data_IF_839105543037
#
_entry.id   IF_839105543037
#
_cell.length_a   1.000
_cell.length_b   1.000
_cell.length_c   1.000
_cell.angle_alpha   90.00
_cell.angle_beta   90.00
_cell.angle_gamma   90.00
#
_symmetry.space_group_name_H-M   'P 1'
#
loop_
_entity.id
_entity.type
_entity.pdbx_description
1 polymer ?
#
# COMPACT_ATOMS: atom_id res chain seq x y z
N UNK A 1 27.42 36.98 -13.43
CA UNK A 1 28.15 37.31 -12.15
C UNK A 1 26.99 36.09 -11.01
N UNK A 2 28.28 35.46 -10.55
CA UNK A 2 28.11 34.13 -9.87
C UNK A 2 27.36 34.27 -7.96
N UNK A 3 26.23 33.88 -7.73
CA UNK A 3 25.92 34.51 -6.76
C UNK A 3 26.05 32.90 -5.51
N UNK A 4 27.17 33.40 -4.60
CA UNK A 4 27.54 32.03 -3.66
C UNK A 4 26.65 32.47 -2.86
N UNK A 5 25.81 31.49 -2.74
CA UNK A 5 25.23 31.60 -1.14
C UNK A 5 25.39 30.37 -0.06
N UNK A 6 26.18 31.31 0.63
CA UNK A 6 26.65 30.81 1.53
C UNK A 6 25.77 29.93 2.96
N UNK A 7 25.69 28.19 2.92
CA UNK A 7 24.70 27.66 4.01
C UNK A 7 25.46 27.44 4.83
N UNK A 8 24.99 28.61 6.10
CA UNK A 8 25.77 28.26 7.84
C UNK A 8 25.00 27.51 8.18
N UNK A 9 25.43 26.18 8.52
CA UNK A 9 25.20 25.42 9.72
C UNK A 9 24.88 25.93 10.89
N UNK A 10 23.84 26.27 11.44
CA UNK A 10 23.38 26.07 12.79
C UNK A 10 23.07 25.00 13.47
N UNK A 11 23.73 24.31 14.35
CA UNK A 11 23.61 22.91 14.87
C UNK A 11 23.38 23.42 16.14
N UNK A 12 22.14 23.62 16.35
CA UNK A 12 21.38 24.19 17.93
C UNK A 12 20.94 22.82 18.40
N UNK A 13 21.94 21.91 19.75
CA UNK A 13 21.67 21.02 20.14
C UNK A 13 20.68 21.08 21.41
N UNK A 14 19.53 20.50 21.42
CA UNK A 14 18.49 20.82 22.70
C UNK A 14 18.56 19.31 23.22
N UNK A 15 19.04 19.04 24.27
CA UNK A 15 19.38 18.74 25.21
C UNK A 15 17.65 18.44 25.81
N UNK A 16 17.25 16.92 26.09
CA UNK A 16 16.00 16.84 27.52
C UNK A 16 15.89 15.56 27.34
N UNK A 17 16.21 15.31 28.89
CA UNK A 17 16.21 14.49 29.33
C UNK A 17 15.02 13.70 30.23
N UNK A 18 14.87 12.47 30.05
CA UNK A 18 13.27 12.04 30.71
C UNK A 18 14.16 10.30 31.21
N UNK A 19 14.26 10.26 32.50
CA UNK A 19 14.20 9.13 33.21
C UNK A 19 13.75 7.98 32.85
N UNK A 20 14.52 6.54 32.89
CA UNK A 20 13.60 5.24 33.06
C UNK A 20 12.43 4.83 34.28
N UNK A 21 11.47 4.14 34.14
CA UNK A 21 10.95 3.34 34.31
C UNK A 21 11.08 1.74 33.87
N UNK A 22 12.02 1.10 34.33
CA UNK A 22 10.97 -0.31 33.76
C UNK A 22 10.57 -0.76 34.65
N UNK A 23 9.48 -1.65 34.32
CA UNK A 23 8.72 -2.27 34.59
C UNK A 23 8.27 -3.98 33.92
N UNK A 24 8.90 -4.84 34.81
CA UNK A 24 8.85 -6.06 34.32
C UNK A 24 7.35 -6.20 35.05
N UNK A 25 6.73 -6.82 33.91
CA UNK A 25 5.33 -7.93 34.39
C UNK A 25 5.35 -9.28 32.97
N UNK A 26 5.59 -10.28 34.11
CA UNK A 26 5.57 -11.98 33.34
C UNK A 26 4.71 -12.13 33.70
N UNK A 27 3.66 -12.69 32.90
CA UNK A 27 2.72 -13.49 32.89
C UNK A 27 1.80 -14.02 32.01
N UNK A 28 1.94 -15.50 32.27
CA UNK A 28 1.08 -16.70 31.02
C UNK A 28 -0.30 -16.33 30.45
N UNK A 29 -0.10 -16.81 29.02
CA UNK A 29 -1.61 -17.35 28.40
C UNK A 29 -1.55 -18.35 27.16
N UNK A 30 -1.63 -19.01 27.17
CA UNK A 30 -1.77 -20.22 26.29
C UNK A 30 -1.68 -19.59 24.85
N UNK A 31 -0.89 -19.78 24.20
CA UNK A 31 -1.19 -19.87 22.57
C UNK A 31 -1.52 -21.51 22.24
N UNK A 32 -2.80 -21.76 21.44
CA UNK A 32 -3.19 -22.87 20.87
C UNK A 32 -2.79 -23.20 20.03
N UNK A 33 -2.13 -24.40 19.72
CA UNK A 33 -2.11 -24.76 18.66
C UNK A 33 -2.63 -25.37 17.38
N UNK A 34 -2.54 -24.25 16.12
CA UNK A 34 -3.58 -24.72 14.71
C UNK A 34 -2.25 -24.50 14.30
N UNK A 35 -1.87 -26.00 13.97
CA UNK A 35 -1.37 -26.70 12.59
C UNK A 35 -2.25 -26.76 11.25
N UNK A 36 -1.98 -26.03 10.29
CA UNK A 36 -2.33 -26.33 8.80
C UNK A 36 -1.56 -26.53 8.11
N UNK A 37 -0.86 -27.51 7.83
CA UNK A 37 0.02 -28.04 6.89
C UNK A 37 -0.38 -27.57 5.54
N UNK A 38 0.96 -26.59 5.28
CA UNK A 38 0.65 -26.47 3.89
C UNK A 38 2.32 -27.08 3.21
N UNK A 39 2.35 -27.79 2.71
CA UNK A 39 3.63 -28.65 1.62
C UNK A 39 3.32 -27.85 0.88
N UNK A 40 4.74 -27.61 0.15
CA UNK A 40 5.16 -26.86 -1.13
C UNK A 40 5.25 -25.27 -1.06
N UNK A 41 5.99 -24.62 0.31
CA UNK A 41 6.36 -23.28 -0.15
C UNK A 41 7.20 -22.84 0.86
N UNK A 42 8.30 -22.85 0.62
CA UNK A 42 9.32 -21.95 1.94
C UNK A 42 9.50 -21.03 1.52
N UNK A 43 8.24 -20.00 2.30
CA UNK A 43 8.39 -18.65 2.22
C UNK A 43 8.87 -18.62 3.63
N UNK A 44 10.26 -18.48 4.12
CA UNK A 44 11.23 -18.22 5.15
C UNK A 44 10.61 -16.80 5.10
N UNK A 45 10.18 -16.12 6.15
CA UNK A 45 9.76 -14.56 6.46
C UNK A 45 11.94 -14.03 6.97
N UNK A 46 12.21 -14.14 6.23
CA UNK A 46 13.73 -14.22 6.51
C UNK A 46 13.70 -12.26 6.55
N UNK A 47 13.76 -11.32 7.56
CA UNK A 47 14.49 -10.36 7.89
C UNK A 47 13.97 -9.41 7.28
N UNK A 48 13.00 -8.57 7.74
CA UNK A 48 12.18 -7.29 7.34
C UNK A 48 13.33 -6.69 7.14
N UNK A 49 14.62 -6.47 8.04
CA UNK A 49 15.58 -5.43 7.77
C UNK A 49 16.67 -5.23 6.34
N UNK A 50 16.84 -6.25 5.68
CA UNK A 50 16.92 -6.26 4.74
C UNK A 50 17.04 -5.64 3.50
N UNK A 51 15.26 -4.72 3.29
CA UNK A 51 14.81 -4.18 2.20
C UNK A 51 15.02 -2.32 2.35
N UNK A 52 15.44 -1.91 3.15
CA UNK A 52 16.13 -0.52 3.52
C UNK A 52 17.33 -0.45 2.84
N UNK A 53 18.19 -0.97 3.30
CA UNK A 53 20.02 -1.39 2.32
C UNK A 53 19.55 -1.13 0.96
N UNK A 54 18.89 -2.29 0.63
CA UNK A 54 18.97 -2.95 -0.87
C UNK A 54 18.28 -1.70 -1.93
N UNK A 55 17.44 -0.84 -1.15
CA UNK A 55 16.90 0.71 -2.07
C UNK A 55 17.71 2.02 -1.82
N UNK A 56 18.81 1.20 -0.84
CA UNK A 56 19.77 2.61 -0.74
C UNK A 56 20.80 2.81 -1.62
N UNK A 57 21.44 1.43 -1.89
CA UNK A 57 22.05 0.58 -2.67
C UNK A 57 22.02 0.93 -4.35
N UNK A 58 20.66 0.47 -5.12
CA UNK A 58 19.97 1.16 -6.12
C UNK A 58 19.95 2.57 -6.16
N UNK A 59 19.58 3.17 -5.49
CA UNK A 59 19.58 4.85 -5.35
C UNK A 59 20.59 5.53 -5.69
N UNK A 60 21.80 5.28 -4.99
CA UNK A 60 23.16 5.63 -4.93
C UNK A 60 23.82 4.80 -6.64
N UNK A 61 23.26 3.99 -6.93
CA UNK A 61 23.76 3.36 -8.44
C UNK A 61 23.10 4.36 -9.47
N UNK A 62 22.26 4.62 -9.17
CA UNK A 62 21.17 5.16 -10.03
C UNK A 62 21.47 6.71 -10.31
N UNK A 63 21.44 7.41 -9.21
CA UNK A 63 22.18 8.46 -8.97
C UNK A 63 23.07 8.90 -9.25
N UNK A 64 24.14 8.23 -9.16
CA UNK A 64 25.86 8.13 -8.85
C UNK A 64 26.11 9.28 -7.87
N UNK A 65 25.32 8.87 -6.63
CA UNK A 65 25.25 9.92 -5.52
C UNK A 65 26.84 9.75 -4.72
N UNK A 66 27.79 10.77 -4.38
CA UNK A 66 28.67 11.16 -4.22
C UNK A 66 28.77 10.42 -2.70
N UNK A 67 29.92 10.46 -1.96
CA UNK A 67 30.27 9.78 -0.31
C UNK A 67 29.50 10.68 0.34
N UNK A 68 30.12 12.20 0.23
CA UNK A 68 29.28 13.35 0.69
C UNK A 68 27.89 13.37 1.16
N UNK A 69 26.91 13.08 -0.32
CA UNK A 69 25.64 12.88 -0.42
C UNK A 69 24.86 11.61 0.24
N UNK A 70 25.91 10.53 -0.06
CA UNK A 70 25.07 9.23 0.85
C UNK A 70 25.56 9.47 2.42
N UNK A 71 26.63 10.19 2.50
CA UNK A 71 26.56 10.37 4.12
C UNK A 71 25.53 11.25 4.86
N UNK A 72 24.96 12.61 3.82
CA UNK A 72 24.18 13.08 4.44
C UNK A 72 22.67 12.81 4.08
N UNK A 73 22.12 12.39 3.31
CA UNK A 73 21.42 11.24 3.14
C UNK A 73 21.09 10.44 4.16
N UNK A 74 21.56 9.43 4.51
CA UNK A 74 21.86 8.39 5.72
C UNK A 74 21.45 9.13 7.22
N UNK A 75 22.27 10.55 7.39
CA UNK A 75 22.16 11.30 8.98
C UNK A 75 20.57 11.48 8.61
N UNK A 76 19.56 12.20 7.09
CA UNK A 76 18.72 12.69 7.28
C UNK A 76 17.84 11.41 7.46
N UNK A 77 18.08 10.36 7.18
CA UNK A 77 17.01 8.66 7.22
C UNK A 77 17.09 8.84 8.88
N UNK A 78 18.36 8.82 9.00
CA UNK A 78 18.10 8.52 10.81
C UNK A 78 17.36 9.55 11.92
N UNK A 79 17.31 11.57 11.55
CA UNK A 79 16.60 12.08 12.13
C UNK A 79 14.79 11.69 11.99
N UNK A 80 14.74 11.29 10.06
CA UNK A 80 13.40 11.40 9.84
C UNK A 80 12.64 9.87 10.39
N UNK A 81 13.60 9.08 10.84
CA UNK A 81 13.20 7.81 11.41
C UNK A 81 12.56 8.30 12.91
N UNK A 82 12.86 8.90 13.60
CA UNK A 82 12.98 8.93 14.96
C UNK A 82 11.55 9.92 14.73
N UNK A 83 11.36 10.95 14.32
CA UNK A 83 10.15 11.71 13.53
C UNK A 83 8.63 10.67 13.23
N UNK A 84 9.02 9.65 12.65
CA UNK A 84 8.08 8.77 12.35
C UNK A 84 7.84 7.98 13.01
N UNK A 85 8.42 7.88 13.91
CA UNK A 85 8.20 6.74 15.40
C UNK A 85 6.35 7.13 15.64
N UNK A 86 6.15 8.54 16.28
CA UNK A 86 5.55 9.05 16.83
C UNK A 86 4.15 8.88 15.72
N UNK A 87 4.48 9.10 14.40
CA UNK A 87 3.56 8.83 13.69
C UNK A 87 3.00 7.25 13.23
N UNK A 88 3.86 6.55 13.68
CA UNK A 88 3.65 5.12 13.29
C UNK A 88 2.75 4.57 14.70
N UNK A 89 3.34 5.22 15.53
CA UNK A 89 2.55 5.06 17.03
C UNK A 89 0.87 5.28 16.78
N UNK A 90 0.85 6.43 16.01
CA UNK A 90 -0.55 7.61 15.96
C UNK A 90 -1.63 6.62 15.23
N UNK A 91 -1.28 6.19 14.05
CA UNK A 91 -1.62 5.16 13.14
C UNK A 91 -1.84 4.18 13.59
N UNK A 92 -1.29 3.28 14.10
CA UNK A 92 -1.10 1.75 14.88
C UNK A 92 -2.81 2.21 15.95
N UNK A 93 -2.57 3.28 16.92
CA UNK A 93 -3.82 3.79 17.97
C UNK A 93 -5.11 3.60 16.87
N UNK A 94 -5.20 4.45 15.74
CA UNK A 94 -6.07 4.67 15.23
C UNK A 94 -6.46 3.51 14.23
N UNK A 95 -5.79 2.81 13.95
CA UNK A 95 -6.38 1.53 13.51
C UNK A 95 -6.75 0.30 14.20
N UNK A 96 -6.25 0.65 15.65
CA UNK A 96 -7.13 -0.45 16.73
C UNK A 96 -8.23 0.47 17.09
N UNK A 97 -8.35 1.33 17.12
CA UNK A 97 -9.81 2.33 17.52
C UNK A 97 -10.54 1.59 16.39
N UNK A 98 -10.63 1.83 15.45
CA UNK A 98 -11.31 1.67 14.08
C UNK A 98 -11.70 0.46 14.14
N UNK A 99 -11.06 -0.43 14.18
CA UNK A 99 -11.14 -2.20 14.59
C UNK A 99 -12.41 -2.36 15.87
N UNK A 100 -12.15 -1.88 16.87
CA UNK A 100 -12.63 -2.21 18.10
C UNK A 100 -14.27 -0.92 18.06
N UNK A 101 -14.55 -0.43 17.01
CA UNK A 101 -15.90 0.23 16.85
C UNK A 101 -17.40 -1.00 16.85
N UNK A 102 -17.92 -0.69 18.30
CA UNK A 102 -19.17 -1.31 18.02
C UNK A 102 -20.43 -0.71 16.41
N UNK A 103 -20.26 -1.45 15.96
CA UNK A 103 -21.36 -1.68 14.56
C UNK A 103 -23.15 -0.94 15.29
N UNK A 104 -23.11 -1.90 16.52
CA UNK A 104 -24.84 -1.96 17.39
C UNK A 104 -24.90 -1.18 18.57
N UNK A 105 -23.43 -0.06 18.52
CA UNK A 105 -24.10 1.17 19.61
C UNK A 105 -24.40 2.15 19.50
N UNK A 106 -25.23 2.86 20.12
CA UNK A 106 -26.20 3.75 19.93
C UNK A 106 -25.34 5.28 19.47
N UNK A 107 -23.59 5.22 19.77
CA UNK A 107 -23.43 6.40 19.23
C UNK A 107 -22.39 6.27 18.24
N UNK A 108 -22.89 5.47 17.69
CA UNK A 108 -21.89 4.82 16.20
C UNK A 108 -21.64 5.81 15.70
N UNK A 109 -22.64 6.38 15.12
CA UNK A 109 -22.19 7.72 14.00
C UNK A 109 -21.24 8.82 14.74
N UNK A 110 -21.39 8.90 15.74
CA UNK A 110 -20.86 9.72 16.22
C UNK A 110 -19.35 9.30 16.37
N UNK A 111 -19.23 8.00 17.11
CA UNK A 111 -18.01 7.58 17.21
C UNK A 111 -17.36 7.70 15.98
N UNK A 112 -17.95 7.24 14.82
CA UNK A 112 -17.07 7.15 13.38
C UNK A 112 -17.15 8.74 12.97
N UNK A 113 -17.41 9.88 13.27
CA UNK A 113 -17.33 11.19 13.12
C UNK A 113 -15.92 11.46 13.63
N UNK A 114 -15.80 11.32 14.81
CA UNK A 114 -14.57 11.57 15.87
C UNK A 114 -13.37 10.60 15.11
N UNK A 115 -13.48 9.37 14.78
CA UNK A 115 -12.27 8.83 14.06
C UNK A 115 -12.05 9.14 12.94
N UNK A 116 -13.12 9.52 12.14
CA UNK A 116 -13.14 10.03 10.58
C UNK A 116 -12.34 11.25 10.81
N UNK A 117 -12.53 12.56 11.64
CA UNK A 117 -11.45 13.42 12.23
C UNK A 117 -10.03 13.43 12.51
N UNK A 118 -9.92 12.11 13.48
CA UNK A 118 -8.55 11.92 13.56
C UNK A 118 -8.15 11.02 13.04
N UNK A 119 -8.43 10.34 11.72
CA UNK A 119 -8.20 9.69 10.41
C UNK A 119 -7.33 11.10 9.60
N UNK A 120 -8.46 11.92 9.63
CA UNK A 120 -7.54 13.30 8.17
C UNK A 120 -6.79 13.91 9.29
N UNK A 121 -6.63 14.02 10.64
CA UNK A 121 -5.53 14.98 11.04
C UNK A 121 -4.27 13.98 10.78
N UNK A 122 -4.38 12.50 11.05
CA UNK A 122 -2.72 11.80 11.04
C UNK A 122 -2.44 11.71 9.52
N UNK A 123 -3.73 11.48 8.72
CA UNK A 123 -3.22 11.79 7.19
C UNK A 123 -2.57 13.16 6.79
N UNK A 124 -2.98 14.37 7.66
CA UNK A 124 -2.70 15.78 6.97
C UNK A 124 -1.28 15.77 7.35
N UNK A 125 -0.82 15.10 9.06
CA UNK A 125 0.58 14.97 9.33
C UNK A 125 1.41 14.72 8.43
N UNK A 126 0.88 12.91 7.93
CA UNK A 126 1.63 12.07 7.34
C UNK A 126 2.22 12.43 5.69
N UNK A 127 1.11 13.61 5.20
CA UNK A 127 1.49 14.54 4.35
C UNK A 127 2.68 15.23 4.41
N UNK A 128 2.60 15.88 5.26
CA UNK A 128 3.26 17.06 4.95
C UNK A 128 4.73 16.19 5.87
N UNK A 129 4.94 15.32 6.35
CA UNK A 129 6.38 14.38 7.03
C UNK A 129 6.70 14.31 5.81
N UNK A 130 6.02 13.30 4.99
CA UNK A 130 6.60 13.14 3.81
C UNK A 130 7.12 14.16 2.41
N UNK A 131 6.48 15.11 2.52
CA UNK A 131 6.56 16.44 1.64
C UNK A 131 7.92 16.92 1.88
N UNK A 132 8.22 17.31 3.69
CA UNK A 132 9.45 17.90 4.07
C UNK A 132 10.92 16.69 4.25
N UNK A 133 10.48 15.60 4.16
CA UNK A 133 11.25 14.43 3.87
C UNK A 133 11.88 14.47 2.43
N UNK A 134 11.04 15.07 1.48
CA UNK A 134 10.88 14.79 0.29
C UNK A 134 12.00 15.91 0.15
N UNK A 135 11.64 16.96 0.48
CA UNK A 135 12.28 18.42 0.12
C UNK A 135 13.39 18.60 0.78
N UNK A 136 13.92 17.75 2.01
CA UNK A 136 15.15 17.77 2.36
C UNK A 136 16.28 16.74 2.02
N UNK A 137 15.45 15.90 1.39
CA UNK A 137 16.19 14.62 0.45
C UNK A 137 16.82 15.24 -1.29
N UNK A 138 15.67 16.46 -1.77
CA UNK A 138 15.61 17.12 -3.09
C UNK A 138 17.04 18.02 -2.78
N UNK A 139 16.98 18.45 -1.68
CA UNK A 139 18.20 19.54 -1.43
C UNK A 139 19.68 18.78 -1.73
N UNK A 140 19.72 17.68 -1.40
CA UNK A 140 21.00 16.97 -1.10
C UNK A 140 21.75 16.67 -2.56
N UNK A 141 20.73 16.83 -3.08
CA UNK A 141 21.21 16.21 -4.91
C UNK A 141 21.25 17.61 -5.81
N UNK A 142 22.16 17.42 -7.10
CA UNK A 142 22.46 17.79 -7.77
C UNK A 142 21.53 18.07 -9.27
N UNK A 143 21.51 19.34 -9.53
CA UNK A 143 20.44 20.00 -10.52
C UNK A 143 20.06 18.49 -11.73
N UNK A 144 21.07 18.23 -12.33
CA UNK A 144 20.76 16.71 -12.99
C UNK A 144 20.62 15.22 -12.47
N UNK A 145 20.89 15.46 -11.03
CA UNK A 145 20.18 14.50 -10.68
C UNK A 145 18.92 14.21 -10.11
N UNK A 146 18.17 15.29 -9.83
CA UNK A 146 16.79 15.58 -9.25
C UNK A 146 16.24 15.29 -10.98
N UNK A 147 16.59 15.87 -12.05
CA UNK A 147 16.43 15.47 -13.36
C UNK A 147 16.10 14.00 -13.70
N UNK A 148 17.38 13.18 -13.46
CA UNK A 148 17.03 11.65 -13.24
C UNK A 148 16.21 11.04 -12.54
N UNK A 149 15.81 11.65 -11.27
CA UNK A 149 15.13 11.16 -10.04
C UNK A 149 13.63 11.34 -10.52
N UNK A 150 13.40 12.28 -11.31
CA UNK A 150 11.75 12.73 -11.43
C UNK A 150 11.65 11.53 -13.13
N UNK A 151 12.33 11.40 -14.11
CA UNK A 151 12.38 10.44 -15.25
C UNK A 151 12.64 9.04 -14.35
N UNK A 152 12.96 8.43 -13.23
CA UNK A 152 13.00 7.38 -12.53
C UNK A 152 11.07 7.15 -12.16
N UNK A 153 10.85 8.38 -11.25
CA UNK A 153 9.67 8.31 -10.65
C UNK A 153 8.43 8.66 -11.70
N UNK A 154 8.52 8.90 -12.81
CA UNK A 154 7.95 8.70 -14.05
C UNK A 154 7.74 7.34 -14.32
N UNK A 155 8.85 6.77 -14.42
CA UNK A 155 9.08 5.95 -14.98
C UNK A 155 8.29 4.05 -14.57
N UNK A 156 8.47 4.56 -12.93
CA UNK A 156 8.10 3.50 -12.16
C UNK A 156 6.37 3.75 -12.07
N UNK A 157 5.80 4.89 -12.34
CA UNK A 157 4.24 5.68 -12.38
C UNK A 157 3.85 4.40 -13.37
N UNK A 158 4.50 4.55 -14.71
CA UNK A 158 4.05 3.88 -16.16
C UNK A 158 4.00 2.22 -16.03
N UNK A 159 5.17 1.53 -14.73
CA UNK A 159 5.28 -0.03 -14.94
C UNK A 159 4.16 -0.07 -13.43
N UNK A 160 3.79 0.85 -12.57
CA UNK A 160 2.57 0.33 -11.74
C UNK A 160 1.33 0.69 -12.69
N UNK A 161 0.75 1.48 -13.35
CA UNK A 161 -0.09 1.56 -14.28
C UNK A 161 -0.33 0.43 -15.76
N UNK A 162 1.08 0.20 -16.19
CA UNK A 162 0.65 -1.59 -16.86
C UNK A 162 0.71 -2.37 -15.48
N UNK A 163 0.70 -2.65 -14.48
CA UNK A 163 0.95 -4.16 -13.90
C UNK A 163 0.26 -4.39 -13.01
N UNK A 164 -0.65 -3.37 -12.33
CA UNK A 164 -1.41 -3.23 -11.42
C UNK A 164 -2.93 -3.83 -12.09
N UNK A 165 -2.84 -4.36 -13.55
CA UNK A 165 -4.46 -4.54 -14.36
C UNK A 165 -4.35 -5.69 -14.33
N UNK A 166 -3.31 -6.63 -14.20
CA UNK A 166 -2.99 -8.17 -14.62
C UNK A 166 -2.95 -8.74 -13.59
N UNK A 167 -2.06 -8.56 -12.46
CA UNK A 167 -2.14 -9.39 -11.56
C UNK A 167 -3.35 -10.16 -10.81
N UNK A 168 -3.92 -9.93 -10.31
CA UNK A 168 -5.73 -10.09 -9.89
C UNK A 168 -6.76 -10.17 -10.48
N UNK A 169 -6.82 -9.23 -12.02
CA UNK A 169 -7.73 -9.30 -12.61
C UNK A 169 -7.54 -10.08 -13.97
N UNK A 170 -5.87 -10.06 -14.94
CA UNK A 170 -5.75 -10.48 -15.73
C UNK A 170 -6.07 -12.31 -15.94
N UNK A 171 -6.28 -13.41 -14.54
CA UNK A 171 -6.82 -14.63 -14.43
C UNK A 171 -8.30 -14.72 -14.59
N UNK A 172 -8.99 -13.53 -14.72
CA UNK A 172 -10.05 -13.03 -15.40
C UNK A 172 -10.45 -12.71 -16.68
N UNK A 173 -9.56 -11.97 -17.28
CA UNK A 173 -9.96 -11.73 -18.88
C UNK A 173 -9.23 -12.78 -19.80
N UNK A 174 -9.06 -13.84 -19.37
CA UNK A 174 -8.56 -14.53 -20.28
C UNK A 174 -9.46 -15.70 -19.56
N UNK A 175 -9.51 -16.32 -18.72
CA UNK A 175 -10.21 -17.19 -18.37
C UNK A 175 -11.72 -17.22 -18.77
N UNK A 176 -12.34 -15.90 -18.20
CA UNK A 176 -14.29 -16.09 -18.50
C UNK A 176 -14.15 -15.99 -19.97
N UNK A 177 -13.63 -15.44 -20.85
CA UNK A 177 -13.79 -15.80 -22.09
C UNK A 177 -13.34 -16.98 -23.05
N UNK A 178 -11.89 -17.70 -22.39
CA UNK A 178 -11.91 -18.99 -22.95
C UNK A 178 -13.48 -20.00 -21.96
N UNK A 179 -14.08 -19.62 -21.31
CA UNK A 179 -14.87 -20.55 -20.58
C UNK A 179 -16.02 -20.56 -21.21
N UNK A 180 -16.52 -19.37 -21.40
CA UNK A 180 -17.51 -18.56 -22.62
C UNK A 180 -17.46 -19.13 -23.88
N UNK A 181 -16.13 -19.36 -24.33
CA UNK A 181 -15.56 -19.55 -25.82
C UNK A 181 -16.06 -18.61 -26.62
N UNK A 182 -15.87 -17.05 -26.53
CA UNK A 182 -15.92 -16.01 -27.08
C UNK A 182 -15.62 -15.82 -28.44
N UNK A 183 -16.37 -15.68 -29.42
CA UNK A 183 -15.42 -15.10 -30.36
C UNK A 183 -14.44 -13.64 -30.25
N UNK A 184 -13.46 -14.12 -31.11
CA UNK A 184 -12.76 -12.70 -31.16
C UNK A 184 -13.14 -11.36 -31.49
N UNK A 185 -14.83 -10.87 -32.42
CA UNK A 185 -15.63 -9.97 -32.47
C UNK A 185 -16.21 -9.63 -31.25
N UNK A 186 -16.40 -10.71 -30.13
CA UNK A 186 -17.11 -10.42 -29.17
C UNK A 186 -16.50 -10.19 -28.00
N UNK A 187 -14.62 -10.54 -28.15
CA UNK A 187 -13.60 -10.07 -27.14
C UNK A 187 -13.12 -8.45 -27.34
N UNK A 188 -13.40 -8.08 -28.36
CA UNK A 188 -13.26 -6.63 -29.58
C UNK A 188 -14.55 -5.90 -28.59
N UNK A 189 -15.24 -6.43 -28.97
CA UNK A 189 -16.68 -5.38 -28.62
C UNK A 189 -16.67 -5.24 -26.72
N UNK A 190 -16.32 -5.86 -25.92
CA UNK A 190 -16.44 -6.32 -24.56
C UNK A 190 -15.06 -5.43 -24.12
N UNK A 191 -14.05 -5.17 -24.88
CA UNK A 191 -12.43 -4.55 -24.81
C UNK A 191 -12.69 -3.06 -25.19
N UNK A 192 -13.23 -2.67 -26.20
CA UNK A 192 -14.00 -1.21 -26.83
C UNK A 192 -15.37 -1.07 -25.34
N UNK A 193 -16.09 -1.61 -24.82
CA UNK A 193 -16.96 -1.31 -23.84
C UNK A 193 -16.59 -0.73 -22.14
N UNK A 194 -15.57 -1.64 -22.31
CA UNK A 194 -15.10 -1.61 -20.84
C UNK A 194 -13.75 -0.26 -20.54
N UNK A 195 -13.38 0.04 -22.35
CA UNK A 195 -12.20 1.07 -22.22
C UNK A 195 -12.74 2.62 -22.41
N UNK A 196 -14.43 2.48 -22.62
CA UNK A 196 -15.65 3.69 -22.79
C UNK A 196 -16.54 3.80 -21.58
N UNK A 197 -16.47 2.73 -20.66
CA UNK A 197 -16.92 3.08 -19.66
C UNK A 197 -16.10 2.65 -18.22
N UNK A 198 -15.04 3.20 -18.54
CA UNK A 198 -14.09 3.10 -17.47
C UNK A 198 -14.35 4.01 -15.71
N UNK A 199 -14.82 3.32 -15.11
CA UNK A 199 -15.08 3.35 -14.08
C UNK A 199 -16.20 3.07 -13.64
N UNK A 200 -17.04 2.85 -14.52
CA UNK A 200 -18.44 2.43 -14.12
C UNK A 200 -18.50 0.88 -14.01
N UNK A 201 -19.81 0.33 -13.69
CA UNK A 201 -20.26 -1.12 -13.95
C UNK A 201 -20.54 -1.22 -15.36
N UNK A 202 -20.13 -2.27 -15.99
CA UNK A 202 -20.27 -3.01 -17.29
C UNK A 202 -21.13 -4.04 -17.22
N UNK A 203 -21.98 -4.57 -16.03
CA UNK A 203 -22.67 -5.97 -16.38
C UNK A 203 -23.60 -6.18 -17.19
N UNK A 204 -24.70 -5.25 -17.22
CA UNK A 204 -25.69 -5.48 -18.26
C UNK A 204 -25.35 -5.29 -19.60
N UNK A 205 -24.87 -4.26 -20.33
CA UNK A 205 -24.01 -4.73 -21.28
C UNK A 205 -23.23 -5.11 -21.58
N UNK A 206 -22.23 -6.03 -20.87
CA UNK A 206 -21.48 -7.54 -21.15
C UNK A 206 -22.48 -8.57 -21.30
N UNK A 207 -23.34 -8.27 -20.57
CA UNK A 207 -24.12 -9.40 -20.66
C UNK A 207 -25.31 -9.80 -22.22
N UNK A 208 -25.56 -8.27 -23.05
CA UNK A 208 -26.13 -8.18 -24.01
C UNK A 208 -25.07 -8.85 -25.08
N UNK A 209 -23.91 -8.96 -25.33
CA UNK A 209 -22.74 -9.35 -25.87
C UNK A 209 -23.21 -10.70 -26.12
N UNK A 210 -23.28 -11.58 -25.37
CA UNK A 210 -23.39 -13.34 -25.02
C UNK A 210 -24.38 -13.64 -25.81
N UNK A 211 -24.53 -14.85 -26.10
CA UNK A 211 -25.37 -15.71 -26.74
C UNK A 211 -26.54 -16.17 -25.47
N UNK A 212 -27.75 -16.84 -25.67
CA UNK A 212 -28.27 -17.63 -24.67
C UNK A 212 -27.67 -18.65 -23.70
N UNK A 213 -27.18 -18.97 -24.27
CA UNK A 213 -26.01 -20.77 -23.77
C UNK A 213 -25.00 -19.65 -23.18
N UNK A 214 -24.01 -18.84 -23.75
CA UNK A 214 -23.30 -18.60 -22.94
C UNK A 214 -23.53 -17.58 -21.40
N UNK A 215 -25.01 -17.15 -21.69
CA UNK A 215 -25.32 -16.35 -20.59
C UNK A 215 -25.71 -17.25 -19.45
N UNK A 216 -26.35 -18.89 -19.65
CA UNK A 216 -26.24 -19.87 -18.88
C UNK A 216 -25.35 -20.27 -18.35
N UNK A 217 -24.28 -20.27 -18.76
CA UNK A 217 -23.10 -20.42 -18.31
C UNK A 217 -22.50 -19.65 -17.44
N UNK A 218 -22.90 -18.38 -17.81
CA UNK A 218 -22.10 -16.94 -17.23
C UNK A 218 -23.04 -17.27 -15.62
N UNK A 219 -24.49 -17.66 -15.76
CA UNK A 219 -24.91 -17.49 -14.61
C UNK A 219 -24.57 -18.71 -13.76
N UNK A 220 -24.63 -19.73 -13.96
CA UNK A 220 -24.15 -21.05 -13.22
C UNK A 220 -22.59 -20.33 -12.46
N UNK A 221 -22.07 -19.98 -13.06
CA UNK A 221 -20.58 -19.34 -12.63
C UNK A 221 -20.82 -18.49 -11.88
N UNK A 222 -21.67 -17.18 -11.71
CA UNK A 222 -21.77 -16.63 -10.98
C UNK A 222 -22.59 -17.02 -9.33
N UNK A 223 -23.37 -17.97 -9.63
CA UNK A 223 -23.75 -19.25 -8.75
C UNK A 223 -22.78 -19.36 -7.67
N UNK A 224 -21.71 -20.45 -8.64
CA UNK A 224 -20.76 -21.08 -7.91
C UNK A 224 -19.56 -20.25 -7.11
N UNK A 225 -19.92 -18.78 -7.50
CA UNK A 225 -19.08 -18.03 -7.05
C UNK A 225 -19.52 -17.15 -5.63
N UNK A 226 -20.84 -16.99 -5.53
CA UNK A 226 -22.12 -16.99 -4.32
C UNK A 226 -21.78 -18.05 -3.27
N UNK A 227 -22.27 -19.04 -4.06
CA UNK A 227 -21.78 -20.65 -2.78
C UNK A 227 -20.47 -20.27 -2.05
N UNK A 228 -19.29 -20.26 -2.98
CA UNK A 228 -18.09 -19.83 -2.74
C UNK A 228 -17.41 -18.73 -1.85
N UNK A 229 -18.02 -17.73 -2.02
CA UNK A 229 -18.09 -16.04 -1.16
C UNK A 229 -18.83 -16.46 0.30
N UNK A 230 -19.67 -17.17 0.40
CA UNK A 230 -20.68 -17.47 1.23
C UNK A 230 -20.04 -18.21 2.56
N UNK A 231 -19.43 -19.42 1.67
CA UNK A 231 -18.63 -20.67 2.27
C UNK A 231 -17.57 -19.93 3.14
N UNK A 232 -17.06 -18.99 3.17
CA UNK A 232 -15.71 -18.40 3.64
C UNK A 232 -16.37 -17.24 5.18
N UNK A 233 -17.90 -16.64 4.37
CA UNK A 233 -18.63 -16.38 5.80
C UNK A 233 -18.96 -16.99 7.15
N UNK A 234 -19.74 -18.60 6.59
CA UNK A 234 -20.00 -19.41 7.41
C UNK A 234 -18.86 -19.83 7.91
N UNK A 235 -17.89 -20.00 8.40
CA UNK A 235 -16.36 -20.99 8.92
C UNK A 235 -16.38 -19.92 9.95
N UNK A 236 -16.59 -18.60 9.95
CA UNK A 236 -16.41 -17.30 10.89
C UNK A 236 -17.51 -17.51 12.43
N UNK A 237 -18.51 -17.68 12.18
CA UNK A 237 -19.55 -17.83 12.93
C UNK A 237 -19.74 -19.39 13.28
N UNK A 238 -19.65 -20.41 13.57
CA UNK A 238 -19.21 -22.12 13.95
C UNK A 238 -17.74 -22.15 14.76
N UNK A 239 -17.43 -20.77 15.72
CA UNK A 239 -17.12 -21.35 17.24
C UNK A 239 -17.41 -20.33 18.51
#
# INVERSE_FOLDING_TARGET
MRNAILVTLLASTLGLGATAAQADNHDSGKKGQGHAKHEGGKHQSKKSGKRGGNMMKRMTEKLSLTEDQQAQIKTLRESQKELSQALRAEKKALYTEIKALDTTSADYDSEVAALADKKAMVDRKAFIQRSTARQQFEAVLTAEQRVTMKEMKESRKNRTSKGKRSGKRGMMKGGLAEKLNLTDAQKDQITALRAAKKGQSTSSEFEAILTAEQLVTLNKMKENFKKRSGKHGQKHNAK
#
